data_IF_210839895784
#
_entry.id   IF_210839895784
#
_cell.length_a   1.000
_cell.length_b   1.000
_cell.length_c   1.000
_cell.angle_alpha   90.00
_cell.angle_beta   90.00
_cell.angle_gamma   90.00
#
_symmetry.space_group_name_H-M   'P 1'
#
loop_
_entity.id
_entity.type
_entity.pdbx_description
1 polymer ?
#
# COMPACT_ATOMS: atom_id res chain seq x y z
N UNK A 1 3.50 8.80 17.09
CA UNK A 1 2.46 8.42 16.25
C UNK A 1 2.14 9.08 14.89
N UNK A 2 2.38 8.25 13.84
CA UNK A 2 2.06 8.86 12.22
C UNK A 2 0.37 9.24 12.57
N UNK A 3 -0.07 10.59 11.74
CA UNK A 3 -1.13 10.83 11.73
C UNK A 3 -1.61 9.77 10.14
N UNK A 4 -2.83 9.44 10.10
CA UNK A 4 -3.41 8.86 8.86
C UNK A 4 -3.13 9.23 7.58
N UNK A 5 -3.01 10.53 7.57
CA UNK A 5 -2.66 11.42 5.86
C UNK A 5 -1.31 11.39 6.08
N UNK A 6 -0.48 10.93 7.16
CA UNK A 6 1.37 11.20 6.80
C UNK A 6 1.31 9.72 6.15
N UNK A 7 0.66 8.40 6.71
CA UNK A 7 1.21 7.12 6.19
C UNK A 7 0.36 7.01 5.12
N UNK A 8 -0.84 7.91 4.52
CA UNK A 8 -1.24 7.76 3.46
C UNK A 8 0.21 8.47 2.29
N UNK A 9 0.34 9.54 2.34
CA UNK A 9 1.43 9.89 1.60
C UNK A 9 2.58 9.23 1.24
N UNK A 10 2.82 8.43 2.46
CA UNK A 10 4.25 7.63 2.43
C UNK A 10 4.12 6.27 1.51
N UNK A 11 2.37 6.02 1.72
CA UNK A 11 2.29 4.77 0.62
C UNK A 11 1.93 5.04 -0.69
N UNK A 12 1.96 6.49 -1.30
CA UNK A 12 1.44 6.74 -2.28
C UNK A 12 3.21 7.14 -3.08
N UNK A 13 3.79 7.53 -2.09
CA UNK A 13 5.70 7.53 -2.44
C UNK A 13 6.17 6.58 -2.88
N UNK A 14 5.59 5.47 -2.14
CA UNK A 14 6.13 4.11 -2.46
C UNK A 14 5.53 3.63 -3.75
N UNK A 15 4.42 3.90 -3.76
CA UNK A 15 3.07 3.47 -5.38
C UNK A 15 3.94 4.20 -6.74
N UNK A 16 4.15 5.17 -6.16
CA UNK A 16 4.54 6.20 -7.36
C UNK A 16 6.18 5.79 -7.80
N UNK A 17 6.76 4.88 -6.90
CA UNK A 17 8.53 4.13 -7.59
C UNK A 17 7.73 3.48 -8.34
N UNK A 18 6.56 2.58 -7.89
CA UNK A 18 6.43 1.11 -8.68
C UNK A 18 6.25 1.61 -9.35
N UNK A 19 4.89 2.53 -9.93
CA UNK A 19 4.05 3.24 -11.59
C UNK A 19 4.16 4.11 -11.26
N UNK A 20 5.31 5.15 -11.61
CA UNK A 20 5.41 6.53 -11.99
C UNK A 20 3.96 6.89 -12.88
N UNK A 21 3.48 6.23 -13.79
CA UNK A 21 2.32 6.87 -15.00
C UNK A 21 1.61 7.15 -14.09
N UNK A 22 0.54 6.72 -13.12
CA UNK A 22 -0.45 6.68 -12.16
C UNK A 22 -0.73 7.46 -11.01
N UNK A 23 -1.64 7.90 -10.65
CA UNK A 23 -1.60 8.88 -9.70
C UNK A 23 -2.86 8.33 -8.39
N UNK A 24 -1.57 7.85 -7.48
CA UNK A 24 -2.66 6.92 -6.16
C UNK A 24 -3.25 8.07 -5.56
N UNK A 25 -3.15 8.99 -6.00
CA UNK A 25 -3.97 9.86 -5.08
C UNK A 25 -5.13 9.96 -5.05
N UNK A 26 -6.04 9.35 -6.12
CA UNK A 26 -7.38 9.63 -6.27
C UNK A 26 -8.05 8.77 -6.07
N UNK A 27 -9.21 8.44 -5.63
CA UNK A 27 -9.98 7.54 -5.00
C UNK A 27 -10.48 7.09 -5.84
N UNK A 28 -9.68 5.96 -6.25
CA UNK A 28 -9.76 4.22 -7.18
C UNK A 28 -9.72 3.44 -6.53
N UNK A 29 -10.49 2.23 -7.47
CA UNK A 29 -10.01 0.85 -6.93
C UNK A 29 -8.67 0.11 -7.73
N UNK A 30 -7.02 0.46 -7.33
CA UNK A 30 -6.14 0.51 -7.94
C UNK A 30 -6.07 -1.11 -8.97
N UNK A 31 -6.66 -1.85 -8.41
CA UNK A 31 -6.81 -3.18 -9.13
C UNK A 31 -7.49 -3.62 -10.17
N UNK A 32 -8.98 -2.82 -9.87
CA UNK A 32 -9.81 -2.95 -10.69
C UNK A 32 -9.35 -1.81 -12.08
N UNK A 33 -8.74 -0.70 -11.75
CA UNK A 33 -8.16 0.08 -12.74
C UNK A 33 -6.86 -0.23 -13.56
N UNK A 34 -6.50 -1.16 -13.06
CA UNK A 34 -5.24 -1.70 -13.61
C UNK A 34 -4.18 -1.08 -13.57
N UNK A 35 -4.05 -0.44 -12.41
CA UNK A 35 -2.85 0.26 -11.66
C UNK A 35 -1.65 -0.67 -10.86
N UNK A 36 -2.62 -1.46 -10.42
CA UNK A 36 -1.45 -2.25 -9.80
C UNK A 36 -1.99 -4.14 -10.40
N UNK A 37 -0.87 -4.72 -10.53
CA UNK A 37 -1.05 -6.44 -10.74
C UNK A 37 -0.60 -6.74 -9.76
N UNK A 38 -0.29 -8.45 -9.79
CA UNK A 38 0.17 -9.08 -9.14
C UNK A 38 1.96 -8.90 -7.81
N UNK A 39 2.42 -8.04 -9.23
CA UNK A 39 3.42 -8.59 -9.24
C UNK A 39 4.06 -7.26 -8.11
N UNK A 40 3.24 -5.90 -8.59
CA UNK A 40 3.39 -4.66 -8.34
C UNK A 40 3.06 -4.86 -6.96
N UNK A 41 1.90 -5.78 -6.29
CA UNK A 41 1.33 -6.04 -5.07
C UNK A 41 2.89 -6.32 -4.03
N UNK A 42 3.26 -7.71 -4.54
CA UNK A 42 4.50 -8.15 -4.17
C UNK A 42 6.08 -7.08 -3.74
N UNK A 43 5.91 -6.28 -4.71
CA UNK A 43 6.89 -5.10 -4.90
C UNK A 43 6.48 -4.16 -3.48
N UNK A 44 5.25 -3.87 -3.73
CA UNK A 44 4.88 -2.39 -2.50
C UNK A 44 5.33 -3.38 -1.11
N UNK A 45 4.79 -4.29 -1.16
CA UNK A 45 4.77 -5.52 0.60
C UNK A 45 6.81 -5.24 0.91
N UNK A 46 7.10 -5.34 0.16
CA UNK A 46 8.86 -5.87 0.46
C UNK A 46 9.63 -3.97 0.69
N UNK A 47 8.49 -2.78 -0.12
CA UNK A 47 9.00 -1.50 0.02
C UNK A 47 8.29 -1.32 1.66
N UNK A 48 7.14 -1.73 1.99
CA UNK A 48 6.00 -1.20 2.97
C UNK A 48 6.88 -1.95 4.66
N UNK A 49 7.06 -3.55 4.43
CA UNK A 49 8.10 -3.85 4.91
C UNK A 49 9.59 -3.70 5.72
N UNK A 50 9.97 -2.97 4.36
CA UNK A 50 11.22 -2.32 5.04
C UNK A 50 11.11 -0.78 5.26
N UNK A 51 10.39 -0.15 5.03
CA UNK A 51 10.21 0.91 5.82
C UNK A 51 9.49 1.86 6.78
N UNK A 52 8.38 0.21 7.01
CA UNK A 52 7.74 0.15 8.16
C UNK A 52 8.55 -0.80 9.46
N UNK A 53 9.40 -1.40 9.52
CA UNK A 53 9.84 -2.98 10.00
C UNK A 53 9.01 -3.73 10.39
N UNK A 54 7.90 -4.04 9.57
CA UNK A 54 7.15 -4.89 9.62
C UNK A 54 7.30 -6.29 8.77
N UNK A 55 6.33 -7.21 9.15
CA UNK A 55 6.52 -8.36 7.96
C UNK A 55 5.23 -9.03 7.32
N UNK A 56 4.56 -8.69 6.46
CA UNK A 56 3.64 -8.50 6.12
C UNK A 56 3.42 -10.20 5.26
N UNK A 57 2.40 -10.81 5.90
CA UNK A 57 2.45 -12.18 5.19
C UNK A 57 1.95 -12.38 4.21
N UNK A 58 2.39 -13.72 3.55
CA UNK A 58 1.75 -14.03 1.84
C UNK A 58 0.60 -14.25 1.56
N UNK A 59 -0.01 -14.48 3.00
CA UNK A 59 -1.62 -14.40 2.80
C UNK A 59 -2.22 -13.38 2.42
N UNK A 60 -1.82 -12.28 3.27
CA UNK A 60 -2.52 -10.78 3.25
C UNK A 60 -2.33 -10.35 1.77
N UNK A 61 -1.48 -10.55 0.86
CA UNK A 61 -1.32 -10.22 -0.47
C UNK A 61 -2.00 -10.72 -1.23
N UNK A 62 -3.54 -9.98 -0.99
CA UNK A 62 -4.74 -10.56 -1.66
C UNK A 62 -4.87 -8.70 -2.15
N UNK A 63 -6.28 -8.95 -3.70
CA UNK A 63 -6.23 -7.33 -4.52
C UNK A 63 -7.17 -6.99 -3.43
N UNK A 64 -8.25 -7.69 -2.07
CA UNK A 64 -8.96 -7.22 -1.27
C UNK A 64 -8.77 -6.24 0.02
N UNK A 65 -6.92 -6.22 -0.02
CA UNK A 65 -5.77 -5.43 1.15
C UNK A 65 -5.38 -4.19 0.32
N UNK A 66 -5.40 -4.23 -1.28
CA UNK A 66 -4.59 -3.55 -2.22
C UNK A 66 -5.12 -2.59 -2.96
N UNK A 67 -6.79 -2.89 -2.81
CA UNK A 67 -7.20 -2.42 -3.68
C UNK A 67 -6.90 -0.49 -3.66
N UNK A 68 -7.10 -0.27 -2.60
CA UNK A 68 -6.98 1.10 -2.17
C UNK A 68 -5.97 1.76 -1.41
N UNK A 69 -5.52 3.13 -0.97
CA UNK A 69 -4.82 3.52 -0.32
C UNK A 69 -5.57 3.40 1.64
N UNK A 70 -6.78 3.69 1.18
CA UNK A 70 -7.27 2.98 3.01
C UNK A 70 -7.26 1.70 3.32
N UNK A 71 -7.40 0.96 2.36
CA UNK A 71 -7.24 -0.62 2.70
C UNK A 71 -5.97 -1.30 3.09
N UNK A 72 -4.68 -0.18 2.39
CA UNK A 72 -3.29 -0.48 2.68
C UNK A 72 -3.08 -0.21 3.69
N UNK A 73 -3.44 1.06 4.27
CA UNK A 73 -3.12 2.06 5.20
C UNK A 73 -3.65 0.44 6.79
N UNK A 74 -5.17 0.30 6.67
CA UNK A 74 -5.78 -0.55 7.51
C UNK A 74 -4.87 -1.96 7.57
N UNK A 75 -4.27 -2.16 6.38
CA UNK A 75 -3.32 -3.58 6.63
C UNK A 75 -2.44 -3.13 7.14
N UNK A 76 -1.52 -2.02 7.19
CA UNK A 76 -0.27 -1.81 7.79
C UNK A 76 -0.72 -1.43 9.60
N UNK A 77 -2.15 -0.70 9.82
CA UNK A 77 -2.07 -0.78 11.69
C UNK A 77 -2.43 -2.19 11.94
N UNK A 78 -2.96 -2.99 11.48
CA UNK A 78 -3.55 -4.68 11.14
C UNK A 78 -1.70 -5.34 11.61
N UNK A 79 -0.93 -4.97 10.89
CA UNK A 79 0.30 -5.08 11.38
C UNK A 79 1.53 -4.72 12.14
N UNK A 80 0.93 -3.58 13.36
CA UNK A 80 1.46 -2.74 14.23
C UNK A 80 1.79 -1.49 13.55
N UNK A 81 1.97 -1.10 12.76
CA UNK A 81 2.31 0.08 12.43
C UNK A 81 1.44 1.35 13.29
N UNK A 82 1.96 2.36 13.90
CA UNK A 82 1.67 3.33 14.49
C UNK A 82 0.73 4.76 13.96
N UNK A 83 -0.44 4.61 14.02
CA UNK A 83 -1.46 5.30 13.32
C UNK A 83 -1.98 6.31 14.10
#
# INVERSE_FOLDING_TARGET
MKKFSEIKLQVISILSEIRPEYDFSQDLNFIEEGMLDSLDMVTLVAGLDEKYSISIDGDDIIPENFSSLDLVVNLLKKKGVKI
#
